data_IF_859198075026
#
_entry.id   IF_859198075026
#
_cell.length_a   1.000
_cell.length_b   1.000
_cell.length_c   1.000
_cell.angle_alpha   90.00
_cell.angle_beta   90.00
_cell.angle_gamma   90.00
#
_symmetry.space_group_name_H-M   'P 1'
#
loop_
_entity.id
_entity.type
_entity.pdbx_description
1 polymer ?
#
# COMPACT_ATOMS: atom_id res chain seq x y z
N UNK A 1 15.96 67.14 -52.19
CA UNK A 1 15.96 67.22 -53.72
C UNK A 1 16.91 66.47 -54.01
N UNK A 2 17.49 65.40 -55.07
CA UNK A 2 18.15 64.43 -55.01
C UNK A 2 18.57 63.64 -54.21
N UNK A 3 19.12 62.34 -54.64
CA UNK A 3 18.82 61.42 -55.16
C UNK A 3 19.25 60.14 -54.50
N UNK A 4 18.54 58.76 -55.31
CA UNK A 4 19.36 57.86 -54.67
C UNK A 4 20.34 57.07 -55.16
N UNK A 5 21.13 56.47 -54.70
CA UNK A 5 22.65 55.48 -55.44
C UNK A 5 21.95 54.07 -54.56
N UNK A 6 22.44 53.02 -55.43
CA UNK A 6 22.21 52.14 -55.37
C UNK A 6 23.23 51.17 -55.00
N UNK A 7 23.70 50.10 -54.01
CA UNK A 7 24.93 49.42 -53.95
C UNK A 7 24.55 48.11 -53.47
N UNK A 8 23.82 47.01 -54.00
CA UNK A 8 24.95 45.47 -54.99
C UNK A 8 25.70 44.71 -53.35
N UNK A 9 24.90 43.27 -53.37
CA UNK A 9 24.70 42.45 -52.66
C UNK A 9 26.37 42.17 -52.46
N UNK A 10 26.71 41.76 -51.35
CA UNK A 10 28.10 40.85 -50.91
C UNK A 10 27.90 39.93 -49.98
N UNK A 11 27.68 38.43 -50.93
CA UNK A 11 27.51 37.18 -49.66
C UNK A 11 29.07 36.83 -48.98
N UNK A 12 29.46 37.16 -47.79
CA UNK A 12 30.62 36.31 -47.10
C UNK A 12 30.30 35.16 -46.63
N UNK A 13 31.12 33.74 -46.92
CA UNK A 13 30.70 32.67 -45.89
C UNK A 13 30.81 32.74 -44.53
N UNK A 14 29.74 32.49 -44.05
CA UNK A 14 29.89 32.18 -42.18
C UNK A 14 30.33 30.53 -42.26
N UNK A 15 31.51 31.07 -41.30
CA UNK A 15 31.91 29.80 -40.72
C UNK A 15 30.80 29.12 -39.63
N UNK A 16 30.52 28.23 -39.72
CA UNK A 16 29.14 27.43 -38.98
C UNK A 16 30.32 26.67 -37.91
N UNK A 17 30.77 26.89 -36.55
CA UNK A 17 31.50 26.12 -36.36
C UNK A 17 30.08 24.88 -35.30
N UNK A 18 30.00 23.62 -35.96
CA UNK A 18 29.57 22.96 -35.12
C UNK A 18 29.90 22.25 -33.73
N UNK A 19 29.37 22.85 -33.00
CA UNK A 19 29.88 22.41 -31.45
C UNK A 19 28.80 20.78 -31.58
N UNK A 20 29.54 19.77 -31.91
CA UNK A 20 28.81 18.55 -31.68
C UNK A 20 28.99 18.07 -30.05
N UNK A 21 27.37 18.58 -29.56
CA UNK A 21 26.83 18.12 -28.08
C UNK A 21 27.21 16.61 -28.46
N UNK A 22 28.12 15.89 -28.39
CA UNK A 22 28.02 14.57 -28.02
C UNK A 22 27.29 14.12 -26.96
N UNK A 23 25.38 13.84 -27.56
CA UNK A 23 25.04 12.69 -26.43
C UNK A 23 25.63 12.08 -25.72
N UNK A 24 25.98 12.33 -24.14
CA UNK A 24 26.30 10.90 -23.68
C UNK A 24 25.53 9.95 -23.38
N UNK A 25 24.99 9.45 -24.59
CA UNK A 25 24.01 8.32 -23.87
C UNK A 25 24.70 7.68 -22.89
N UNK A 26 24.08 7.66 -21.65
CA UNK A 26 24.75 7.43 -20.53
C UNK A 26 24.11 5.69 -20.70
N UNK A 27 24.83 4.50 -20.66
CA UNK A 27 24.22 3.28 -21.00
C UNK A 27 22.79 3.10 -19.88
N UNK A 28 22.14 2.85 -20.38
CA UNK A 28 20.75 2.85 -19.61
C UNK A 28 21.54 1.68 -18.49
N UNK A 29 21.11 1.62 -17.28
CA UNK A 29 21.35 1.25 -15.89
C UNK A 29 21.26 -0.55 -16.37
N UNK A 30 22.39 -1.09 -16.37
CA UNK A 30 22.13 -2.31 -16.21
C UNK A 30 21.02 -2.91 -15.62
N UNK A 31 19.89 -3.64 -15.70
CA UNK A 31 19.10 -4.34 -15.55
C UNK A 31 19.48 -5.04 -14.08
N UNK A 32 19.90 -4.62 -13.50
CA UNK A 32 20.11 -5.02 -12.02
C UNK A 32 19.03 -5.66 -11.01
N UNK A 33 18.62 -6.75 -11.43
CA UNK A 33 17.53 -7.26 -10.71
C UNK A 33 17.96 -8.61 -10.02
N UNK A 34 19.30 -8.56 -9.74
CA UNK A 34 19.90 -9.16 -8.96
C UNK A 34 19.06 -10.88 -8.51
N UNK A 35 19.37 -11.88 -9.84
CA UNK A 35 18.73 -12.72 -9.82
C UNK A 35 17.36 -12.85 -9.47
N UNK A 36 16.11 -11.99 -9.41
CA UNK A 36 15.27 -11.90 -8.64
C UNK A 36 13.93 -11.32 -9.87
N UNK A 37 13.27 -12.62 -9.85
CA UNK A 37 12.38 -12.53 -11.09
C UNK A 37 11.05 -11.80 -10.99
N UNK A 38 11.02 -11.43 -9.64
CA UNK A 38 10.10 -10.54 -9.44
C UNK A 38 10.98 -8.68 -9.26
N UNK A 39 11.67 -8.24 -9.35
CA UNK A 39 12.56 -7.32 -9.36
C UNK A 39 12.70 -6.86 -10.89
N UNK A 40 12.82 -7.79 -11.45
CA UNK A 40 12.92 -7.98 -13.31
C UNK A 40 11.63 -7.72 -14.05
N UNK A 41 10.38 -8.20 -13.17
CA UNK A 41 9.04 -7.98 -13.41
C UNK A 41 8.90 -6.26 -13.31
N UNK A 42 9.24 -6.03 -12.16
CA UNK A 42 8.93 -4.57 -11.74
C UNK A 42 9.43 -3.59 -12.56
N UNK A 43 11.00 -3.66 -13.13
CA UNK A 43 11.76 -3.07 -13.53
C UNK A 43 10.85 -2.36 -14.96
N UNK A 44 10.54 -4.09 -15.58
CA UNK A 44 9.90 -3.61 -16.71
C UNK A 44 9.08 -2.77 -16.53
N UNK A 45 7.95 -2.92 -15.79
CA UNK A 45 6.87 -2.34 -15.77
C UNK A 45 6.87 -0.99 -15.20
N UNK A 46 7.94 -0.22 -14.40
CA UNK A 46 8.75 1.03 -14.32
C UNK A 46 9.33 1.52 -15.66
N UNK A 47 10.06 0.84 -16.84
CA UNK A 47 11.11 1.32 -17.81
C UNK A 47 9.55 1.45 -18.93
N UNK A 48 8.35 0.48 -19.33
CA UNK A 48 7.46 0.97 -19.73
C UNK A 48 6.50 2.17 -19.53
N UNK A 49 6.41 2.05 -18.62
CA UNK A 49 5.52 3.65 -18.21
C UNK A 49 6.74 5.17 -18.36
N UNK A 50 7.86 4.80 -18.21
CA UNK A 50 9.08 5.65 -18.34
C UNK A 50 8.83 6.16 -20.29
N UNK A 51 8.62 4.61 -20.83
CA UNK A 51 8.79 4.60 -22.29
C UNK A 51 7.40 5.83 -22.96
N UNK A 52 6.16 5.04 -22.30
CA UNK A 52 4.89 5.60 -22.66
C UNK A 52 4.71 7.15 -22.61
N UNK A 53 5.56 7.60 -21.08
CA UNK A 53 5.61 8.74 -20.76
C UNK A 53 6.63 9.83 -21.42
N UNK A 54 7.54 9.02 -22.24
CA UNK A 54 8.75 10.17 -22.75
C UNK A 54 9.84 10.47 -21.65
N UNK A 55 9.73 10.00 -20.64
CA UNK A 55 10.70 10.39 -19.38
C UNK A 55 12.19 9.46 -19.53
N UNK A 56 13.16 10.17 -19.12
CA UNK A 56 14.36 9.54 -19.00
C UNK A 56 14.21 9.29 -17.44
N UNK A 57 15.04 8.15 -16.85
CA UNK A 57 15.60 7.63 -15.65
C UNK A 57 16.46 8.92 -15.40
N UNK A 58 16.20 9.33 -13.76
CA UNK A 58 17.50 10.08 -12.95
C UNK A 58 18.62 9.70 -13.37
N UNK A 59 19.78 10.61 -12.87
CA UNK A 59 21.40 9.73 -12.70
C UNK A 59 20.98 9.08 -11.14
N UNK A 60 21.54 8.06 -11.24
CA UNK A 60 21.98 6.35 -10.03
C UNK A 60 21.96 7.77 -9.17
N UNK A 61 21.34 7.17 -7.95
CA UNK A 61 22.35 7.80 -6.72
C UNK A 61 23.22 7.46 -5.84
N UNK A 62 24.35 8.37 -5.53
CA UNK A 62 25.41 8.37 -4.81
C UNK A 62 25.36 6.98 -3.97
N UNK A 63 26.62 5.81 -3.62
CA UNK A 63 26.41 5.05 -2.49
C UNK A 63 26.01 5.96 -1.16
N UNK A 64 26.12 7.04 -0.29
CA UNK A 64 25.76 7.62 0.97
C UNK A 64 24.50 7.65 0.18
N UNK A 65 23.72 8.32 -0.74
CA UNK A 65 22.63 8.40 -0.42
C UNK A 65 21.58 7.38 -1.08
N UNK A 66 21.91 6.57 -1.41
CA UNK A 66 21.40 5.05 -1.90
C UNK A 66 21.42 4.38 -0.57
N UNK A 67 22.45 4.35 0.37
CA UNK A 67 22.44 3.52 1.60
C UNK A 67 21.18 4.40 2.47
N UNK A 68 21.31 5.72 2.76
CA UNK A 68 20.42 6.63 2.96
C UNK A 68 19.15 5.95 3.01
N UNK A 69 18.41 5.87 1.88
CA UNK A 69 17.08 5.71 1.39
C UNK A 69 16.96 4.43 1.70
N UNK A 70 17.85 4.04 1.71
CA UNK A 70 17.61 1.82 2.04
C UNK A 70 17.16 1.91 3.44
N UNK A 71 17.98 2.73 4.06
CA UNK A 71 17.97 2.70 5.70
C UNK A 71 16.46 3.24 5.88
N UNK A 72 16.27 4.13 5.21
CA UNK A 72 14.79 5.22 5.88
C UNK A 72 13.42 3.69 5.40
N UNK A 73 13.78 3.81 3.74
CA UNK A 73 13.01 2.74 3.71
C UNK A 73 12.45 0.92 4.14
N UNK A 74 13.29 0.48 4.95
CA UNK A 74 13.13 -0.73 5.19
C UNK A 74 12.84 -0.52 6.76
N UNK A 75 13.91 0.64 7.77
CA UNK A 75 13.62 0.56 8.98
C UNK A 75 13.28 2.16 9.47
N UNK A 76 13.53 2.78 8.71
CA UNK A 76 12.79 3.92 8.97
C UNK A 76 13.44 4.61 9.95
N UNK A 77 15.10 5.02 9.71
CA UNK A 77 15.66 5.86 10.47
C UNK A 77 17.05 5.94 9.27
N UNK A 78 17.80 6.82 9.49
CA UNK A 78 18.95 7.23 8.76
C UNK A 78 20.08 6.13 8.81
N UNK A 79 21.05 5.98 8.50
CA UNK A 79 21.93 4.60 8.72
C UNK A 79 23.03 5.65 10.03
N UNK A 80 23.50 5.02 11.12
CA UNK A 80 24.80 5.68 11.69
C UNK A 80 25.90 5.69 10.85
N UNK A 81 26.73 6.27 11.55
CA UNK A 81 28.16 6.76 11.17
C UNK A 81 28.58 5.66 10.38
N UNK A 82 28.82 4.20 11.54
CA UNK A 82 29.84 3.25 11.48
C UNK A 82 28.95 1.97 9.91
N UNK A 83 27.23 2.63 10.10
CA UNK A 83 27.40 1.61 9.21
C UNK A 83 26.88 2.51 7.97
N UNK A 84 27.31 3.48 7.61
CA UNK A 84 27.58 4.74 6.10
C UNK A 84 29.02 4.32 6.24
N UNK A 85 29.88 4.46 6.71
CA UNK A 85 31.65 4.52 6.51
C UNK A 85 31.71 2.73 6.51
N UNK A 86 31.21 1.84 6.17
CA UNK A 86 31.00 0.22 6.45
C UNK A 86 30.83 0.07 4.60
N UNK A 87 29.65 0.57 4.87
CA UNK A 87 28.97 0.22 3.09
C UNK A 87 29.54 1.14 2.01
N UNK A 88 30.23 2.09 2.92
CA UNK A 88 31.01 3.52 1.64
C UNK A 88 32.23 2.95 0.97
N UNK A 89 32.84 2.28 2.11
CA UNK A 89 34.42 1.82 2.30
C UNK A 89 34.15 0.28 1.34
N UNK A 90 32.63 -0.75 1.21
CA UNK A 90 32.52 -2.08 0.17
C UNK A 90 32.52 -1.62 -1.01
N UNK A 91 33.85 -1.92 -1.53
CA UNK A 91 33.67 -2.24 -3.27
C UNK A 91 33.20 -3.82 -3.69
N UNK A 92 32.55 -4.51 -2.60
CA UNK A 92 31.92 -5.57 -3.29
C UNK A 92 30.86 -5.19 -4.59
N UNK A 93 30.71 -5.42 -5.37
CA UNK A 93 29.41 -5.75 -6.40
C UNK A 93 28.16 -6.07 -6.00
N UNK A 94 28.33 -7.24 -4.70
CA UNK A 94 27.04 -7.43 -3.66
C UNK A 94 26.67 -6.73 -2.91
N UNK A 95 27.42 -5.79 -2.72
CA UNK A 95 27.00 -4.56 -0.98
C UNK A 95 25.51 -4.52 -1.08
N UNK A 96 24.71 -4.06 -1.69
CA UNK A 96 23.34 -3.39 -2.47
C UNK A 96 22.47 -4.64 -1.35
N UNK A 97 23.08 -5.67 -2.35
CA UNK A 97 22.14 -7.26 -1.93
C UNK A 97 22.28 -7.63 -0.66
N UNK A 98 23.76 -7.15 -0.12
CA UNK A 98 23.82 -7.53 0.95
C UNK A 98 23.23 -6.70 2.47
N UNK A 99 23.70 -5.34 2.19
CA UNK A 99 22.75 -4.55 3.04
C UNK A 99 21.46 -4.74 3.36
N UNK A 100 20.62 -4.80 2.44
CA UNK A 100 19.40 -4.98 2.08
C UNK A 100 19.14 -6.71 2.93
N UNK A 101 19.75 -7.30 2.76
CA UNK A 101 19.39 -8.69 3.15
C UNK A 101 19.69 -8.61 4.64
N UNK A 102 20.61 -8.09 5.04
CA UNK A 102 21.20 -7.59 6.77
C UNK A 102 20.15 -6.78 7.12
N UNK A 103 19.47 -5.82 6.82
CA UNK A 103 17.94 -5.06 7.24
C UNK A 103 16.77 -5.61 7.03
N UNK A 104 16.93 -6.36 6.72
CA UNK A 104 15.97 -7.30 6.56
C UNK A 104 16.43 -8.86 7.27
N UNK A 105 16.85 -8.93 7.74
CA UNK A 105 17.54 -10.21 8.85
C UNK A 105 17.36 -9.62 10.64
N UNK A 106 18.11 -11.04 11.24
CA UNK A 106 17.64 -10.73 12.71
C UNK A 106 18.32 -9.72 13.12
N UNK A 107 19.47 -9.13 12.81
CA UNK A 107 19.95 -7.95 13.43
C UNK A 107 18.99 -6.91 13.66
N UNK A 108 18.33 -6.47 12.34
CA UNK A 108 17.67 -4.82 12.08
C UNK A 108 15.85 -5.43 12.25
N UNK A 109 15.21 -7.01 13.01
CA UNK A 109 13.84 -7.35 12.82
C UNK A 109 13.17 -6.58 13.52
N UNK A 110 13.85 -6.04 14.66
CA UNK A 110 12.61 -4.89 15.86
C UNK A 110 12.52 -3.52 15.28
N UNK A 111 13.56 -3.25 14.39
CA UNK A 111 13.75 -1.92 14.05
C UNK A 111 12.68 -1.97 12.49
N UNK A 112 13.19 -2.86 11.54
CA UNK A 112 11.94 -3.48 10.41
C UNK A 112 10.54 -3.62 10.90
N UNK A 113 9.90 -4.42 12.12
CA UNK A 113 8.78 -4.40 12.62
C UNK A 113 8.44 -3.28 13.24
N UNK A 114 9.49 -2.45 14.02
CA UNK A 114 8.53 -1.17 14.18
C UNK A 114 8.29 0.23 13.60
N UNK A 115 8.57 0.16 12.27
CA UNK A 115 9.34 0.61 11.11
C UNK A 115 7.36 0.49 10.81
N UNK A 116 7.36 -0.77 9.98
CA UNK A 116 6.02 -1.18 9.39
C UNK A 116 4.90 -1.44 9.80
N UNK A 117 5.09 -1.33 11.19
CA UNK A 117 3.48 -1.49 12.81
C UNK A 117 3.12 -0.47 12.24
N UNK A 118 3.99 1.32 12.23
CA UNK A 118 3.39 2.16 12.20
C UNK A 118 2.60 2.54 10.39
N UNK A 119 3.66 2.26 9.50
CA UNK A 119 3.00 2.53 8.39
C UNK A 119 1.90 1.46 8.17
N UNK A 120 1.90 0.15 8.70
CA UNK A 120 0.70 -0.76 8.01
C UNK A 120 -0.49 -0.17 9.27
N UNK A 121 0.01 0.02 10.78
CA UNK A 121 -1.44 0.38 11.32
C UNK A 121 -1.73 1.42 10.41
N UNK A 122 -1.52 2.55 9.79
CA UNK A 122 -2.03 3.70 9.44
C UNK A 122 -2.64 3.15 8.09
N UNK A 123 -2.43 2.61 7.51
CA UNK A 123 -2.95 1.84 6.40
C UNK A 123 -3.94 1.21 6.37
N UNK A 124 -3.92 0.03 7.60
CA UNK A 124 -5.33 -0.67 7.51
C UNK A 124 -6.29 -0.26 8.80
N UNK A 125 -5.79 0.95 9.41
CA UNK A 125 -7.10 1.22 10.53
C UNK A 125 -6.93 3.29 10.67
N UNK A 126 -6.25 3.51 9.33
CA UNK A 126 -6.66 4.79 9.43
C UNK A 126 -5.64 6.18 10.27
N UNK A 127 -5.07 7.08 10.57
CA UNK A 127 -4.99 8.11 11.41
C UNK A 127 -5.38 8.39 12.86
N UNK A 128 -7.10 8.38 12.64
CA UNK A 128 -8.29 8.48 13.49
C UNK A 128 -8.13 8.03 14.81
N UNK A 129 -7.83 8.23 15.99
CA UNK A 129 -7.34 7.67 16.84
C UNK A 129 -8.99 7.77 17.93
N UNK A 130 -9.61 8.32 17.67
CA UNK A 130 -11.00 8.46 18.16
C UNK A 130 -11.53 7.55 17.72
N UNK A 131 -11.46 6.45 16.87
CA UNK A 131 -12.14 5.69 16.48
C UNK A 131 -12.70 4.61 17.83
N UNK A 132 -13.91 4.54 18.35
CA UNK A 132 -14.35 3.85 19.55
C UNK A 132 -14.30 2.46 19.22
N UNK A 133 -14.14 2.04 17.77
CA UNK A 133 -14.73 0.39 17.20
C UNK A 133 -13.31 0.07 17.57
N UNK A 134 -11.69 0.84 16.92
CA UNK A 134 -10.58 0.01 16.91
C UNK A 134 -9.75 0.02 18.19
N UNK A 135 -9.26 -0.91 18.53
CA UNK A 135 -8.14 -0.85 19.90
C UNK A 135 -6.96 -0.79 18.66
N UNK A 136 -6.15 0.31 19.00
CA UNK A 136 -4.47 0.37 17.87
C UNK A 136 -3.52 0.05 18.94
N UNK A 137 -3.99 -0.11 20.12
CA UNK A 137 -2.54 -0.92 20.69
C UNK A 137 -2.68 -2.77 20.35
N UNK A 138 -4.06 -2.72 19.88
CA UNK A 138 -4.23 -4.53 19.91
C UNK A 138 -3.80 -4.89 18.07
N UNK A 139 -3.95 -3.97 17.33
CA UNK A 139 -3.61 -3.58 15.87
C UNK A 139 -2.01 -3.60 16.28
N UNK A 140 -1.80 -3.01 16.69
CA UNK A 140 0.30 -2.50 17.04
C UNK A 140 0.97 -4.17 16.97
N UNK A 141 0.01 -4.63 18.31
CA UNK A 141 0.37 -6.08 18.33
C UNK A 141 0.56 -7.00 17.55
N UNK A 142 -0.46 -7.04 17.00
CA UNK A 142 -0.66 -8.18 15.56
C UNK A 142 0.83 -7.62 14.97
N UNK A 143 0.68 -6.48 14.54
CA UNK A 143 1.40 -6.28 13.50
C UNK A 143 3.02 -6.06 13.62
N UNK A 144 3.00 -6.05 14.70
CA UNK A 144 4.89 -6.74 15.78
C UNK A 144 4.53 -7.87 15.24
N UNK A 145 3.74 -8.79 16.31
CA UNK A 145 3.88 -10.17 16.03
C UNK A 145 4.54 -10.98 14.37
N UNK A 146 3.17 -10.29 13.15
CA UNK A 146 3.36 -10.40 12.13
C UNK A 146 3.97 -10.32 11.32
N UNK A 147 4.88 -9.28 11.41
CA UNK A 147 5.80 -8.56 10.42
C UNK A 147 7.43 -9.23 11.28
N UNK A 148 7.80 -9.12 12.43
CA UNK A 148 8.84 -10.01 13.01
C UNK A 148 8.75 -11.63 13.01
N UNK A 149 8.00 -11.82 12.59
CA UNK A 149 8.13 -13.32 12.16
C UNK A 149 7.99 -13.55 10.46
N UNK A 150 7.88 -12.54 9.70
CA UNK A 150 8.37 -12.54 8.27
C UNK A 150 6.69 -13.43 7.44
N UNK A 151 5.68 -13.28 8.30
CA UNK A 151 4.49 -14.02 7.58
C UNK A 151 4.38 -13.56 6.08
N UNK A 152 3.86 -14.48 5.60
CA UNK A 152 3.39 -14.59 4.01
C UNK A 152 2.65 -13.58 3.89
N UNK A 153 2.20 -12.75 2.37
CA UNK A 153 1.82 -12.02 2.20
C UNK A 153 0.07 -12.22 2.06
N UNK A 154 0.17 -13.42 1.63
CA UNK A 154 -1.08 -14.34 1.39
C UNK A 154 -1.43 -14.44 2.79
N UNK A 155 -0.82 -15.20 3.85
CA UNK A 155 -1.28 -15.47 5.39
C UNK A 155 -1.68 -14.13 6.39
N UNK A 156 -1.18 -12.72 5.67
CA UNK A 156 -1.47 -11.87 6.54
C UNK A 156 -2.66 -11.36 6.27
N UNK A 157 -2.94 -11.67 4.76
CA UNK A 157 -4.35 -11.00 4.36
C UNK A 157 -5.27 -11.92 5.07
N UNK A 158 -4.97 -12.76 5.01
CA UNK A 158 -6.17 -14.51 5.45
C UNK A 158 -6.39 -13.87 6.77
N UNK A 159 -5.14 -13.64 7.46
CA UNK A 159 -5.60 -13.57 8.95
C UNK A 159 -6.50 -12.06 9.28
N UNK A 160 -6.17 -11.00 8.26
CA UNK A 160 -6.90 -10.04 8.48
C UNK A 160 -8.34 -9.71 7.71
N UNK A 161 -8.65 -11.00 6.60
CA UNK A 161 -10.25 -11.02 6.44
C UNK A 161 -10.70 -11.65 7.46
N UNK A 162 -10.35 -12.84 7.69
CA UNK A 162 -11.25 -13.52 8.44
C UNK A 162 -10.76 -13.81 9.93
N UNK A 163 -10.31 -12.78 10.27
CA UNK A 163 -10.22 -12.35 11.79
C UNK A 163 -11.93 -12.39 12.67
N UNK A 164 -11.25 -12.87 13.79
CA UNK A 164 -12.74 -13.20 14.59
C UNK A 164 -12.07 -13.00 16.07
N UNK A 165 -12.95 -12.85 17.23
CA UNK A 165 -12.40 -12.62 18.58
C UNK A 165 -12.59 -11.32 19.16
N UNK A 166 -11.57 -10.82 19.76
CA UNK A 166 -12.49 -9.28 20.92
C UNK A 166 -10.65 -9.09 20.13
N UNK A 167 -11.04 -7.47 20.01
CA UNK A 167 -9.75 -6.72 19.94
C UNK A 167 -8.94 -5.87 20.85
N UNK A 168 -8.95 -6.06 21.85
CA UNK A 168 -8.83 -5.51 23.18
C UNK A 168 -8.13 -6.68 23.92
N UNK A 169 -6.56 -6.56 23.82
CA UNK A 169 -5.40 -7.45 24.92
C UNK A 169 -5.75 -6.71 26.54
N UNK A 170 -6.93 -7.37 27.39
CA UNK A 170 -6.97 -7.57 28.62
C UNK A 170 -7.46 -8.59 29.34
N UNK A 171 -7.02 -8.57 30.85
CA UNK A 171 -6.67 -10.07 31.52
C UNK A 171 -7.97 -10.97 31.63
N UNK A 172 -9.16 -10.05 32.05
CA UNK A 172 -10.51 -10.24 32.04
C UNK A 172 -11.52 -10.38 30.53
N UNK A 173 -10.34 -10.58 29.61
CA UNK A 173 -11.55 -10.86 28.02
C UNK A 173 -10.87 -11.83 27.35
N UNK A 174 -11.37 -13.02 26.81
CA UNK A 174 -10.73 -13.92 26.23
C UNK A 174 -10.98 -13.55 24.93
N UNK A 175 -10.24 -15.23 23.79
CA UNK A 175 -10.49 -14.44 22.68
C UNK A 175 -9.53 -13.49 22.02
N UNK A 176 -8.33 -12.59 22.67
CA UNK A 176 -7.82 -11.71 21.59
C UNK A 176 -7.28 -12.19 20.49
N UNK A 177 -8.04 -11.18 19.65
CA UNK A 177 -6.99 -11.19 17.83
C UNK A 177 -7.00 -9.82 17.43
N UNK A 178 -5.79 -9.20 17.68
CA UNK A 178 -4.92 -8.19 17.17
C UNK A 178 -5.52 -7.62 15.70
N UNK A 179 -6.10 -8.70 15.33
CA UNK A 179 -6.13 -8.66 13.92
C UNK A 179 -7.47 -8.21 13.38
N UNK A 180 -8.52 -8.75 14.03
CA UNK A 180 -9.93 -8.22 14.08
C UNK A 180 -10.31 -6.35 14.07
N UNK A 181 -9.23 -5.73 14.31
CA UNK A 181 -9.17 -4.54 13.98
C UNK A 181 -9.47 -4.06 12.55
N UNK A 182 -9.04 -4.53 12.12
CA UNK A 182 -8.93 -4.10 10.38
C UNK A 182 -10.79 -4.18 10.23
N UNK A 183 -11.68 -5.10 10.14
CA UNK A 183 -12.74 -4.89 10.07
C UNK A 183 -13.48 -4.19 10.87
N UNK A 184 -13.23 -4.25 12.02
CA UNK A 184 -13.93 -3.78 12.98
C UNK A 184 -14.89 -2.51 12.78
N UNK A 185 -13.13 -1.69 12.65
CA UNK A 185 -13.53 0.08 12.33
C UNK A 185 -13.95 0.30 10.76
N UNK A 186 -14.81 -0.98 9.83
CA UNK A 186 -15.53 -0.93 8.60
C UNK A 186 -16.68 -1.63 8.63
N UNK A 187 -17.13 -2.16 9.68
CA UNK A 187 -18.32 -2.68 9.66
C UNK A 187 -19.20 -1.47 10.59
N UNK A 188 -20.53 -1.92 9.94
CA UNK A 188 -21.91 -0.78 10.63
C UNK A 188 -22.46 -1.66 11.17
N UNK A 189 -23.12 -1.16 12.57
CA UNK A 189 -23.90 -1.91 13.08
C UNK A 189 -25.18 -3.18 12.32
N UNK A 190 -25.76 -2.54 11.12
CA UNK A 190 -27.20 -3.21 10.58
C UNK A 190 -27.49 -2.13 9.51
N UNK A 191 -27.80 -2.74 8.26
CA UNK A 191 -28.67 -2.02 6.94
C UNK A 191 -27.59 -2.19 6.26
N UNK A 192 -28.07 -1.47 5.00
CA UNK A 192 -27.48 -1.77 3.67
C UNK A 192 -26.09 -1.34 3.71
N UNK A 193 -25.94 -0.69 4.27
CA UNK A 193 -24.33 0.47 4.28
C UNK A 193 -23.15 -0.87 5.02
N UNK A 194 -23.36 -1.84 5.81
CA UNK A 194 -22.88 -2.86 6.31
C UNK A 194 -21.78 -3.62 5.37
N UNK A 195 -20.69 -3.52 5.97
CA UNK A 195 -19.78 -4.26 5.10
C UNK A 195 -19.25 -3.37 3.71
N UNK A 196 -19.75 -2.17 3.67
CA UNK A 196 -19.44 -1.14 2.27
C UNK A 196 -18.20 -1.02 2.90
N UNK A 197 -17.69 -0.38 3.49
CA UNK A 197 -16.10 0.18 3.93
C UNK A 197 -15.18 -1.05 4.03
N UNK A 198 -15.50 -2.38 4.55
CA UNK A 198 -14.63 -3.43 4.34
C UNK A 198 -14.35 -4.29 2.94
N UNK A 199 -15.46 -4.17 2.33
CA UNK A 199 -15.79 -4.39 0.64
C UNK A 199 -14.45 -3.27 -0.14
N UNK A 200 -14.70 -2.18 -0.20
CA UNK A 200 -13.64 -1.37 -0.29
C UNK A 200 -12.31 -1.15 -0.20
N UNK A 201 -12.25 -0.90 1.01
CA UNK A 201 -10.85 -1.33 1.91
C UNK A 201 -9.90 -2.55 1.44
N UNK A 202 -10.56 -3.84 1.69
CA UNK A 202 -9.78 -4.95 1.06
C UNK A 202 -9.48 -5.14 -0.22
N UNK A 203 -10.49 -4.60 -0.92
CA UNK A 203 -10.52 -4.33 -2.39
C UNK A 203 -8.76 -3.62 -2.95
N UNK A 204 -9.08 -2.01 -2.14
CA UNK A 204 -8.21 -1.04 -2.31
C UNK A 204 -6.53 -2.07 -1.58
N UNK A 205 -6.64 -2.65 -0.54
CA UNK A 205 -5.92 -2.86 -0.01
C UNK A 205 -4.96 -3.98 -0.91
N UNK A 206 -5.48 -5.01 -0.75
CA UNK A 206 -5.07 -6.38 -1.12
C UNK A 206 -4.93 -6.97 -2.68
N UNK A 207 -6.13 -5.83 -2.95
CA UNK A 207 -5.85 -6.62 -4.78
C UNK A 207 -5.54 -5.33 -5.45
N UNK A 208 -5.26 -3.65 -4.71
CA UNK A 208 -5.00 -2.64 -5.62
C UNK A 208 -5.85 -2.20 -6.40
N UNK A 209 -7.40 -2.62 -6.31
CA UNK A 209 -8.20 -2.09 -6.80
C UNK A 209 -9.32 -1.09 -6.28
N UNK A 210 -9.36 -0.34 -7.00
CA UNK A 210 -10.47 1.20 -6.52
C UNK A 210 -11.76 0.78 -7.02
N UNK A 211 -12.92 0.40 -6.32
CA UNK A 211 -13.76 0.01 -6.13
C UNK A 211 -15.11 0.48 -5.50
N UNK A 212 -14.45 1.51 -4.81
CA UNK A 212 -15.68 2.07 -4.32
C UNK A 212 -16.75 3.21 -5.06
N UNK A 213 -15.95 3.38 -6.05
CA UNK A 213 -17.23 4.21 -6.96
C UNK A 213 -18.63 3.16 -7.49
N UNK A 214 -17.96 2.08 -7.52
CA UNK A 214 -18.54 0.90 -8.20
C UNK A 214 -19.80 0.33 -7.07
N UNK A 215 -20.20 0.89 -5.85
CA UNK A 215 -20.50 0.96 -4.80
C UNK A 215 -22.18 1.67 -5.08
N UNK A 216 -22.05 2.89 -5.77
CA UNK A 216 -23.36 3.26 -6.45
C UNK A 216 -23.95 3.23 -8.23
N UNK A 217 -22.86 2.89 -8.81
CA UNK A 217 -23.21 2.84 -10.38
C UNK A 217 -21.87 1.91 -11.01
N UNK A 218 -22.37 1.94 -12.23
CA UNK A 218 -20.96 1.56 -12.90
C UNK A 218 -19.86 2.02 -12.99
N UNK A 219 -18.51 1.77 -13.26
CA UNK A 219 -17.47 2.49 -13.44
C UNK A 219 -17.65 3.41 -15.08
N UNK A 220 -17.50 4.53 -15.22
CA UNK A 220 -17.84 5.38 -16.45
C UNK A 220 -16.78 5.06 -17.17
N UNK A 221 -15.74 4.96 -16.62
CA UNK A 221 -14.47 4.46 -17.57
C UNK A 221 -13.57 3.09 -17.96
N UNK A 222 -14.07 2.18 -16.84
CA UNK A 222 -13.85 0.71 -17.45
C UNK A 222 -14.78 -0.17 -17.05
N UNK A 223 -14.48 -1.60 -16.48
CA UNK A 223 -15.31 -2.34 -16.78
C UNK A 223 -15.99 -2.60 -15.59
N UNK A 224 -15.75 -2.01 -14.15
CA UNK A 224 -15.81 -2.56 -12.73
C UNK A 224 -17.50 -1.82 -13.36
N UNK A 225 -18.26 -3.15 -12.42
CA UNK A 225 -19.53 -3.02 -12.58
C UNK A 225 -20.21 -3.19 -11.13
N UNK A 226 -21.63 -2.52 -10.58
CA UNK A 226 -22.01 -2.18 -9.24
C UNK A 226 -22.33 -3.77 -8.57
N UNK A 227 -22.99 -4.57 -9.20
CA UNK A 227 -23.24 -5.99 -9.09
C UNK A 227 -21.85 -6.56 -8.47
N UNK A 228 -20.80 -6.36 -8.93
CA UNK A 228 -19.82 -7.04 -8.70
C UNK A 228 -19.03 -6.30 -7.26
N UNK A 229 -19.44 -5.01 -7.18
CA UNK A 229 -19.35 -4.95 -5.54
C UNK A 229 -20.34 -5.18 -4.53
N UNK A 230 -20.97 -5.64 -4.84
CA UNK A 230 -22.55 -6.11 -3.63
C UNK A 230 -22.06 -7.67 -3.68
N UNK A 231 -21.47 -7.97 -4.78
CA UNK A 231 -21.26 -9.53 -4.69
C UNK A 231 -20.06 -9.70 -3.77
N UNK A 232 -19.06 -9.01 -3.75
CA UNK A 232 -18.24 -8.85 -2.70
C UNK A 232 -18.28 -8.47 -1.48
N UNK A 233 -19.34 -7.40 -1.49
CA UNK A 233 -19.82 -6.94 0.03
C UNK A 233 -20.65 -8.31 0.84
N UNK A 234 -21.10 -9.07 -0.06
CA UNK A 234 -21.73 -10.13 0.73
C UNK A 234 -21.51 -11.22 1.58
N UNK A 235 -20.07 -11.61 1.60
CA UNK A 235 -18.94 -12.39 2.22
C UNK A 235 -18.58 -11.37 3.61
N UNK A 236 -18.76 -10.24 3.24
CA UNK A 236 -18.69 -9.33 4.48
C UNK A 236 -20.03 -8.79 5.69
N UNK A 237 -21.37 -9.22 4.85
CA UNK A 237 -22.33 -9.35 5.64
C UNK A 237 -22.92 -10.05 6.80
N UNK A 238 -22.03 -11.22 6.68
CA UNK A 238 -22.22 -12.10 7.99
C UNK A 238 -21.17 -11.61 8.95
N UNK A 239 -19.96 -10.64 8.83
CA UNK A 239 -19.40 -10.43 9.95
C UNK A 239 -20.03 -9.08 10.82
N UNK A 240 -20.11 -9.28 12.23
CA UNK A 240 -20.76 -8.25 13.35
C UNK A 240 -19.60 -7.38 14.05
N UNK A 241 -19.31 -6.81 14.26
CA UNK A 241 -18.60 -5.79 14.79
C UNK A 241 -18.91 -5.43 16.31
N UNK A 242 -19.39 -6.45 17.54
CA UNK A 242 -20.14 -6.18 18.71
C UNK A 242 -19.60 -5.01 19.46
N UNK A 243 -19.98 -4.43 20.31
CA UNK A 243 -19.68 -3.26 20.78
C UNK A 243 -19.93 -3.40 22.72
N UNK A 244 -18.68 -4.05 23.12
CA UNK A 244 -19.01 -4.39 24.56
C UNK A 244 -18.66 -3.26 25.41
N UNK A 245 -19.65 -2.89 26.12
CA UNK A 245 -19.52 -1.38 27.20
C UNK A 245 -19.54 -2.43 29.08
N UNK A 246 -18.86 -1.73 29.63
CA UNK A 246 -18.99 -2.13 30.83
C UNK A 246 -19.52 -1.43 32.05
N UNK A 247 -20.57 -1.15 32.00
CA UNK A 247 -21.36 -0.41 32.99
C UNK A 247 -21.67 1.15 33.00
N UNK A 248 -20.98 1.39 31.04
CA UNK A 248 -20.70 2.95 31.19
C UNK A 248 -21.12 3.11 29.73
N UNK A 249 -21.33 4.43 28.93
CA UNK A 249 -21.92 4.25 27.65
C UNK A 249 -20.44 4.04 26.72
N UNK A 250 -19.35 4.03 27.07
CA UNK A 250 -18.02 3.90 26.71
C UNK A 250 -17.94 2.40 26.02
N UNK A 251 -17.56 2.17 24.80
CA UNK A 251 -17.37 1.10 24.12
C UNK A 251 -15.57 0.44 24.55
N UNK A 252 -15.78 -0.69 26.00
CA UNK A 252 -14.59 -0.70 26.02
C UNK A 252 -13.66 -1.55 25.65
N UNK A 253 -14.18 -2.57 24.37
CA UNK A 253 -13.80 -3.17 23.22
C UNK A 253 -14.81 -3.65 22.05
N UNK A 254 -14.17 -4.09 20.85
CA UNK A 254 -14.76 -4.78 20.01
C UNK A 254 -14.60 -6.05 20.09
N UNK A 255 -15.82 -7.09 20.01
CA UNK A 255 -15.62 -8.61 19.49
C UNK A 255 -16.31 -8.52 18.14
N UNK A 256 -15.59 -9.25 17.11
CA UNK A 256 -16.09 -9.55 15.81
C UNK A 256 -16.21 -10.42 15.77
N UNK A 257 -17.32 -10.98 15.34
CA UNK A 257 -17.80 -12.36 14.96
C UNK A 257 -18.59 -12.60 13.97
N UNK A 258 -18.67 -13.96 13.28
CA UNK A 258 -19.48 -14.31 12.01
C UNK A 258 -20.62 -14.73 12.79
N UNK A 259 -22.17 -14.25 11.89
CA UNK A 259 -23.11 -14.31 12.48
C UNK A 259 -23.80 -14.06 10.77
N UNK A 260 -24.80 -15.77 10.82
CA UNK A 260 -25.66 -15.67 9.69
C UNK A 260 -26.29 -14.18 8.88
N UNK A 261 -26.25 -14.07 8.33
CA UNK A 261 -27.21 -12.85 7.59
C UNK A 261 -28.53 -13.37 7.31
N UNK A 262 -28.87 -12.67 8.49
CA UNK A 262 -31.00 -12.74 8.16
C UNK A 262 -31.47 -11.81 7.50
N UNK A 263 -30.97 -11.12 5.97
CA UNK A 263 -32.04 -10.62 5.48
C UNK A 263 -32.69 -9.66 6.02
N UNK A 264 -33.63 -8.76 5.50
CA UNK A 264 -34.70 -7.66 6.33
C UNK A 264 -35.75 -8.72 7.07
N UNK A 265 -35.96 -9.89 6.58
CA UNK A 265 -36.90 -10.61 6.71
C UNK A 265 -36.63 -11.18 8.13
N UNK A 266 -35.19 -11.16 8.76
CA UNK A 266 -34.88 -11.58 10.31
C UNK A 266 -34.84 -13.15 10.60
N UNK A 267 -34.79 -13.63 9.48
CA UNK A 267 -34.30 -15.26 9.12
C UNK A 267 -33.27 -15.72 8.50
N UNK A 268 -32.29 -16.17 8.69
CA UNK A 268 -30.89 -16.18 8.21
C UNK A 268 -31.04 -18.02 7.15
N UNK A 269 -32.55 -18.44 7.34
CA UNK A 269 -32.83 -19.57 6.35
C UNK A 269 -33.59 -19.39 5.15
N UNK A 270 -33.97 -18.05 5.26
CA UNK A 270 -34.89 -17.39 4.10
C UNK A 270 -34.17 -16.12 3.68
N UNK A 271 -33.21 -15.99 4.34
CA UNK A 271 -32.42 -14.58 3.47
C UNK A 271 -32.06 -14.43 1.95
N UNK A 272 -32.92 -13.83 1.31
CA UNK A 272 -32.51 -13.48 0.04
C UNK A 272 -31.52 -12.50 -0.09
N UNK A 273 -29.93 -12.81 -0.48
CA UNK A 273 -29.40 -11.90 -0.92
C UNK A 273 -29.83 -11.10 -2.58
N UNK A 274 -30.49 -10.43 -2.19
CA UNK A 274 -30.89 -9.53 -3.10
C UNK A 274 -30.01 -8.46 -3.47
N UNK A 275 -29.63 -8.50 -5.07
CA UNK A 275 -28.66 -7.99 -5.61
C UNK A 275 -29.88 -6.83 -6.98
N UNK A 276 -30.55 -6.13 -5.90
CA UNK A 276 -31.23 -5.24 -7.02
C UNK A 276 -30.49 -4.62 -8.03
N UNK A 277 -30.57 -4.50 -9.48
CA UNK A 277 -29.64 -3.99 -10.72
C UNK A 277 -30.35 -2.76 -10.42
N UNK A 278 -30.01 -1.64 -9.65
CA UNK A 278 -30.41 -0.03 -9.78
C UNK A 278 -30.46 0.47 -10.72
N UNK A 279 -30.40 -0.92 -12.07
CA UNK A 279 -29.86 0.14 -13.38
C UNK A 279 -30.27 -1.23 -14.18
N UNK A 280 -31.47 -1.76 -13.99
CA UNK A 280 -32.30 -3.23 -14.82
C UNK A 280 -31.30 -4.10 -14.92
#
# INVERSE_FOLDING_TARGET
MRDRISSAWSCGPWLFLAVALASVRLPAAEDEHFGIPQVKFINAQVSAGWSDAKLSPSKPATDGEWCRRVHLDLIGRVPTVDELNRYVADSSPAKRAELVSRLLGDDYVDEYARHWTDVWATVLIGRNVQNERVNRPGMRQYLRRALSKNIPYDQFMEELVTATGANANKKDVEGFNGATNFLSGKMEEMGVENGVQATAKTAQIFLGLQVQCTQCHNHPFNKGKQNQFWEMNAFFRQTRALRKRAGTDDVQWVELVDEDFAGEGGNPEEAELYYELRNG
#
